data_IF_699379270314
#
_entry.id   IF_699379270314
#
_cell.length_a   1.000
_cell.length_b   1.000
_cell.length_c   1.000
_cell.angle_alpha   90.00
_cell.angle_beta   90.00
_cell.angle_gamma   90.00
#
_symmetry.space_group_name_H-M   'P 1'
#
loop_
_entity.id
_entity.type
_entity.pdbx_description
1 polymer ?
#
# COMPACT_ATOMS: atom_id res chain seq x y z
N UNK A 1 -24.62 -10.15 3.88
CA UNK A 1 -23.56 -10.78 4.64
C UNK A 1 -21.97 -10.30 3.76
N UNK A 2 -21.81 -9.91 4.07
CA UNK A 2 -20.16 -9.33 3.62
C UNK A 2 -19.13 -9.69 4.51
N UNK A 3 -17.84 -10.52 4.66
CA UNK A 3 -17.31 -10.94 5.40
C UNK A 3 -16.39 -9.58 5.92
N UNK A 4 -16.28 -9.90 7.23
CA UNK A 4 -14.88 -9.11 7.95
C UNK A 4 -13.77 -10.18 7.34
N UNK A 5 -13.02 -8.99 6.51
CA UNK A 5 -11.93 -9.96 5.57
C UNK A 5 -11.26 -10.56 6.52
N UNK A 6 -10.95 -12.06 5.49
CA UNK A 6 -10.66 -13.35 6.07
C UNK A 6 -9.30 -13.92 5.40
N UNK A 7 -9.32 -13.82 4.09
CA UNK A 7 -8.36 -14.14 3.24
C UNK A 7 -7.75 -13.13 2.48
N UNK A 8 -6.63 -12.76 2.89
CA UNK A 8 -5.65 -11.04 2.89
C UNK A 8 -4.77 -11.73 1.65
N UNK A 9 -4.36 -10.82 1.01
CA UNK A 9 -2.96 -10.53 0.04
C UNK A 9 -2.61 -9.24 0.09
N UNK A 10 -1.29 -9.59 0.67
CA UNK A 10 -0.53 -8.16 1.01
C UNK A 10 1.16 -8.38 0.13
N UNK A 11 1.55 -7.40 -0.96
CA UNK A 11 2.28 -6.53 -1.69
C UNK A 11 3.24 -5.66 -0.56
N UNK A 12 4.55 -5.81 -0.54
CA UNK A 12 5.49 -4.99 -0.53
C UNK A 12 5.42 -4.59 1.32
N UNK A 13 4.87 -6.01 2.12
CA UNK A 13 5.00 -6.43 3.67
C UNK A 13 6.24 -6.32 4.00
N UNK A 14 7.17 -6.34 3.78
CA UNK A 14 8.83 -5.38 3.84
C UNK A 14 8.98 -4.34 4.09
N UNK A 15 8.25 -3.73 3.86
CA UNK A 15 7.82 -2.03 3.80
C UNK A 15 7.57 -1.28 4.67
N UNK A 16 8.07 -0.41 5.08
CA UNK A 16 7.23 0.80 6.34
C UNK A 16 6.31 0.46 6.56
N UNK A 17 5.24 0.75 5.92
CA UNK A 17 3.75 0.51 6.17
C UNK A 17 3.76 -0.47 6.44
N UNK A 18 3.99 -1.79 5.15
CA UNK A 18 3.44 -3.14 5.32
C UNK A 18 3.54 -3.67 6.48
N UNK A 19 5.35 -3.80 6.69
CA UNK A 19 5.27 -4.67 7.89
C UNK A 19 4.20 -4.56 9.00
N UNK A 20 4.13 -3.29 9.83
CA UNK A 20 3.28 -3.09 10.44
C UNK A 20 1.86 -3.34 10.32
N UNK A 21 1.70 -3.53 9.14
CA UNK A 21 0.17 -3.38 8.75
C UNK A 21 0.09 -5.41 8.71
N UNK A 22 1.53 -6.26 8.14
CA UNK A 22 1.84 -7.45 8.43
C UNK A 22 1.41 -8.14 9.58
N UNK A 23 1.84 -7.24 10.58
CA UNK A 23 1.77 -7.23 12.23
C UNK A 23 0.61 -7.70 12.69
N UNK A 24 -0.22 -6.49 12.26
CA UNK A 24 -1.63 -5.86 12.20
C UNK A 24 -2.08 -7.35 11.95
N UNK A 25 -2.41 -7.25 10.76
CA UNK A 25 -3.12 -8.69 10.04
C UNK A 25 -2.70 -10.26 10.45
N UNK A 26 -2.00 -10.15 11.01
CA UNK A 26 -1.07 -11.84 11.76
C UNK A 26 -2.14 -11.51 13.52
N UNK A 27 -2.33 -10.33 14.06
CA UNK A 27 -2.78 -10.68 15.25
C UNK A 27 -4.40 -10.45 15.51
N UNK A 28 -4.61 -9.86 14.16
CA UNK A 28 -6.24 -10.05 14.19
C UNK A 28 -7.21 -11.65 14.37
N UNK A 29 -7.86 -12.13 14.83
CA UNK A 29 -8.64 -13.25 15.25
C UNK A 29 -9.60 -13.73 14.00
N UNK A 30 -10.06 -12.91 13.38
CA UNK A 30 -10.67 -13.21 12.16
C UNK A 30 -9.82 -13.09 10.88
N UNK A 31 -9.18 -13.17 10.48
CA UNK A 31 -8.28 -13.39 9.56
C UNK A 31 -7.68 -15.08 9.43
N UNK A 32 -7.79 -15.49 8.72
CA UNK A 32 -7.59 -16.86 8.74
C UNK A 32 -6.50 -17.27 7.84
N UNK A 33 -5.63 -16.56 6.96
CA UNK A 33 -4.87 -16.37 5.61
C UNK A 33 -4.34 -15.15 5.54
N UNK A 34 -3.28 -15.00 5.55
CA UNK A 34 -2.42 -13.77 4.87
C UNK A 34 -1.31 -15.09 3.56
N UNK A 35 -1.32 -13.66 2.55
CA UNK A 35 -0.99 -14.70 1.74
C UNK A 35 0.22 -13.20 1.39
N UNK A 36 1.75 -13.63 1.59
CA UNK A 36 2.65 -12.53 1.33
C UNK A 36 3.77 -12.76 0.62
N UNK A 37 3.74 -12.90 -0.99
CA UNK A 37 4.69 -12.31 -1.60
C UNK A 37 5.94 -11.42 -1.32
N UNK A 38 7.46 -12.45 -1.12
CA UNK A 38 8.29 -11.44 -0.58
C UNK A 38 9.37 -11.96 -1.34
N UNK A 39 10.55 -10.90 -1.12
CA UNK A 39 12.03 -11.44 -2.11
C UNK A 39 12.84 -11.31 -0.99
N UNK A 40 12.50 -11.61 0.27
CA UNK A 40 13.32 -12.44 1.53
C UNK A 40 12.04 -12.71 2.57
N UNK A 41 12.79 -14.42 3.65
CA UNK A 41 11.24 -14.84 4.39
C UNK A 41 11.51 -14.10 5.74
N UNK A 42 10.18 -14.27 6.00
CA UNK A 42 9.17 -13.71 6.86
C UNK A 42 9.42 -14.45 8.09
N UNK A 43 9.02 -14.15 8.99
CA UNK A 43 9.15 -14.58 10.57
C UNK A 43 7.69 -15.94 10.34
N UNK A 44 7.84 -17.25 10.97
CA UNK A 44 6.98 -18.14 10.33
C UNK A 44 5.79 -18.01 10.87
N UNK A 45 4.46 -17.84 10.75
CA UNK A 45 3.31 -17.92 11.31
C UNK A 45 2.15 -19.23 10.78
N UNK A 46 1.59 -19.92 11.88
CA UNK A 46 0.45 -20.76 11.64
C UNK A 46 -0.79 -20.14 10.27
N UNK A 47 -1.02 -19.19 10.55
CA UNK A 47 -1.58 -18.24 8.80
C UNK A 47 -0.62 -17.09 7.85
N UNK A 48 0.59 -17.40 8.46
CA UNK A 48 0.92 -16.52 7.22
C UNK A 48 1.35 -17.94 5.97
N UNK A 49 1.41 -17.30 4.79
CA UNK A 49 1.97 -17.97 3.39
C UNK A 49 2.99 -17.03 2.62
N UNK A 50 4.12 -17.28 2.55
CA UNK A 50 5.23 -16.34 2.32
C UNK A 50 5.91 -17.25 1.33
N UNK A 51 5.28 -17.37 -0.36
CA UNK A 51 6.53 -17.21 -1.15
C UNK A 51 7.49 -16.19 -1.45
N UNK A 52 8.88 -16.97 -1.96
CA UNK A 52 9.36 -16.41 -2.04
C UNK A 52 9.85 -15.65 -3.20
N UNK A 53 10.58 -15.08 -3.49
CA UNK A 53 11.12 -14.57 -5.31
C UNK A 53 10.12 -12.64 -5.89
N UNK A 54 10.87 -12.67 -6.83
CA UNK A 54 10.40 -11.69 -7.31
C UNK A 54 8.84 -11.54 -7.44
N UNK A 55 8.25 -10.32 -7.42
CA UNK A 55 6.67 -10.54 -7.04
C UNK A 55 5.60 -10.62 -8.48
N UNK A 56 6.47 -10.04 -9.44
CA UNK A 56 6.32 -9.73 -10.81
C UNK A 56 6.25 -11.67 -11.40
N UNK A 57 7.35 -12.42 -10.73
CA UNK A 57 7.33 -14.37 -11.32
C UNK A 57 6.56 -14.45 -10.29
N UNK A 58 5.99 -14.41 -9.31
CA UNK A 58 5.14 -14.97 -8.11
C UNK A 58 3.69 -14.89 -8.38
N UNK A 59 2.99 -13.87 -8.82
CA UNK A 59 1.93 -13.34 -8.98
C UNK A 59 1.31 -14.28 -9.90
N UNK A 60 1.28 -14.95 -11.41
CA UNK A 60 0.71 -15.97 -11.65
C UNK A 60 0.65 -17.28 -11.04
N UNK A 61 1.47 -17.55 -10.07
CA UNK A 61 2.10 -18.78 -9.18
C UNK A 61 1.24 -19.12 -7.88
N UNK A 62 0.74 -17.69 -7.63
CA UNK A 62 -0.12 -17.29 -6.55
C UNK A 62 -1.51 -18.09 -6.77
N UNK A 63 -1.75 -18.64 -5.40
CA UNK A 63 -3.28 -19.40 -5.60
C UNK A 63 -4.30 -19.70 -4.49
N UNK A 64 -5.25 -20.28 -4.02
CA UNK A 64 -6.07 -20.31 -2.92
C UNK A 64 -7.09 -18.49 -2.72
N UNK A 65 -7.65 -18.83 -2.01
CA UNK A 65 -9.19 -17.34 -1.66
C UNK A 65 -8.47 -16.25 -1.31
N UNK A 66 -8.56 -14.99 -2.14
CA UNK A 66 -8.33 -13.67 -1.50
C UNK A 66 -10.09 -13.40 -1.72
N UNK A 67 -9.93 -12.35 -0.37
CA UNK A 67 -11.50 -11.78 -0.41
C UNK A 67 -10.67 -9.84 0.01
N UNK A 68 -9.42 -10.08 0.49
CA UNK A 68 -9.33 -8.09 0.58
C UNK A 68 -7.51 -8.34 -0.10
N UNK A 69 -7.23 -7.30 -1.01
CA UNK A 69 -6.06 -7.33 -1.20
C UNK A 69 -5.11 -5.56 -0.62
N UNK A 70 -4.11 -5.69 -0.40
CA UNK A 70 -3.39 -4.87 0.11
C UNK A 70 -2.02 -4.67 -0.64
N UNK A 71 -2.04 -3.30 -1.90
CA UNK A 71 -0.57 -2.86 -2.43
C UNK A 71 0.15 -2.03 -1.01
N UNK A 72 1.05 -2.32 -0.83
CA UNK A 72 1.83 -1.31 0.29
C UNK A 72 3.60 -1.19 -0.86
N UNK A 73 3.46 -1.99 -2.18
CA UNK A 73 4.65 -1.45 -2.85
C UNK A 73 4.23 0.14 -2.92
N UNK A 74 5.55 0.53 -3.24
CA UNK A 74 6.20 1.87 -3.33
C UNK A 74 7.86 1.95 -2.91
N UNK A 75 8.09 1.81 -4.39
CA UNK A 75 9.86 2.59 -4.36
C UNK A 75 9.74 4.32 -4.14
N UNK A 76 11.02 4.97 -3.75
CA UNK A 76 11.29 6.38 -4.40
C UNK A 76 11.75 6.13 -5.81
N UNK A 77 11.97 7.41 -5.94
CA UNK A 77 12.11 7.63 -7.99
C UNK A 77 14.03 7.83 -7.41
N UNK A 78 14.29 7.81 -6.87
CA UNK A 78 15.54 7.97 -6.12
C UNK A 78 16.42 6.19 -6.13
N UNK A 79 15.35 5.39 -5.72
CA UNK A 79 16.10 4.15 -5.30
C UNK A 79 15.36 3.07 -6.13
N UNK A 80 14.54 3.60 -7.19
CA UNK A 80 14.42 3.21 -8.69
C UNK A 80 15.44 3.28 -9.65
N UNK A 81 16.36 4.41 -9.23
CA UNK A 81 17.53 4.37 -9.95
C UNK A 81 17.00 5.04 -11.54
N UNK A 82 15.85 5.16 -12.39
CA UNK A 82 15.25 5.32 -13.79
C UNK A 82 14.08 5.51 -13.84
N UNK A 83 13.34 6.22 -13.96
CA UNK A 83 12.59 6.50 -14.74
C UNK A 83 11.37 5.57 -15.06
N UNK A 84 11.75 4.64 -15.77
CA UNK A 84 11.46 3.39 -16.36
C UNK A 84 11.35 2.27 -15.37
N UNK A 85 12.41 2.15 -14.54
CA UNK A 85 12.35 1.42 -13.37
C UNK A 85 11.26 1.70 -12.43
N UNK A 86 11.31 3.22 -12.00
CA UNK A 86 10.43 3.67 -11.20
C UNK A 86 8.68 3.16 -11.71
N UNK A 87 8.40 3.54 -13.06
CA UNK A 87 7.22 2.97 -13.90
C UNK A 87 6.77 1.70 -13.77
N UNK A 88 8.02 0.79 -13.93
CA UNK A 88 7.82 -0.67 -13.27
C UNK A 88 7.34 -1.61 -12.00
N UNK A 89 7.61 -0.63 -11.51
CA UNK A 89 7.10 -1.15 -9.86
C UNK A 89 5.87 -0.20 -9.26
N UNK A 90 6.31 1.18 -9.64
CA UNK A 90 5.04 1.96 -8.85
C UNK A 90 3.74 2.11 -9.63
N UNK A 91 3.68 1.56 -11.07
CA UNK A 91 2.37 1.74 -12.17
C UNK A 91 2.43 -0.10 -12.39
N UNK A 92 3.29 -0.77 -13.23
CA UNK A 92 2.92 -2.02 -13.87
C UNK A 92 2.61 -3.25 -12.89
N UNK A 93 3.85 -2.96 -12.09
CA UNK A 93 3.45 -4.04 -11.22
C UNK A 93 2.26 -4.48 -10.08
N UNK A 94 2.13 -2.48 -9.86
CA UNK A 94 0.95 -2.58 -9.06
C UNK A 94 -0.32 -2.56 -9.75
N UNK A 95 -0.79 -2.86 -11.16
CA UNK A 95 -1.62 -3.38 -12.04
C UNK A 95 -1.79 -4.28 -12.19
N UNK A 96 -0.25 -5.01 -12.08
CA UNK A 96 -0.42 -6.95 -12.46
C UNK A 96 -0.78 -7.32 -11.04
N UNK A 97 -0.67 -7.02 -9.73
CA UNK A 97 -1.05 -7.46 -8.85
C UNK A 97 -2.37 -7.11 -8.14
N UNK A 98 -3.02 -5.80 -8.85
CA UNK A 98 -4.49 -5.98 -8.63
C UNK A 98 -5.08 -6.87 -9.62
N UNK A 99 -4.84 -7.25 -11.02
CA UNK A 99 -5.78 -8.01 -11.83
C UNK A 99 -5.22 -9.27 -11.25
N UNK A 100 -4.27 -9.73 -10.66
CA UNK A 100 -4.01 -10.97 -9.98
C UNK A 100 -5.09 -10.80 -8.87
N UNK A 101 -4.80 -10.50 -7.78
CA UNK A 101 -5.69 -10.17 -6.70
C UNK A 101 -7.50 -10.61 -6.92
N UNK A 102 -7.68 -9.79 -8.17
CA UNK A 102 -9.38 -10.08 -9.01
C UNK A 102 -9.52 -11.38 -9.30
N UNK A 103 -8.34 -11.59 -9.99
CA UNK A 103 -8.84 -13.30 -10.65
C UNK A 103 -8.67 -14.13 -9.26
N UNK A 104 -7.98 -14.01 -7.61
CA UNK A 104 -8.32 -14.91 -7.02
C UNK A 104 -9.50 -15.15 -6.21
N UNK A 105 -10.90 -14.27 -6.71
CA UNK A 105 -11.75 -13.60 -6.09
C UNK A 105 -11.80 -12.47 -5.40
N UNK A 106 -10.73 -11.19 -4.90
CA UNK A 106 -10.36 -10.28 -4.40
C UNK A 106 -11.50 -9.34 -4.42
N UNK A 107 -12.06 -9.04 -3.70
CA UNK A 107 -13.37 -7.83 -3.99
C UNK A 107 -12.89 -6.60 -3.06
N UNK A 108 -11.52 -6.21 -2.58
CA UNK A 108 -11.65 -4.99 -2.26
C UNK A 108 -9.92 -4.89 -2.33
N UNK A 109 -9.53 -4.16 -3.10
CA UNK A 109 -8.23 -3.72 -3.06
C UNK A 109 -8.12 -1.99 -2.18
N UNK A 110 -7.16 -2.11 -1.56
CA UNK A 110 -6.27 -0.86 -0.96
C UNK A 110 -5.30 -0.98 -1.69
N UNK A 111 -4.60 0.28 -1.92
CA UNK A 111 -3.68 0.68 -2.39
C UNK A 111 -3.15 2.32 -1.77
N UNK A 112 -1.36 2.18 -1.58
CA UNK A 112 -0.65 3.07 -1.23
C UNK A 112 -0.85 4.10 -2.56
N UNK A 113 -0.88 4.78 -2.89
CA UNK A 113 -0.84 5.89 -3.41
C UNK A 113 -0.44 7.30 -3.00
N UNK A 114 -0.63 8.68 -3.58
CA UNK A 114 0.00 10.01 -2.65
C UNK A 114 -0.67 10.88 -3.11
N UNK A 115 -0.58 11.94 -2.19
CA UNK A 115 -1.41 13.20 -2.01
C UNK A 115 -1.18 14.42 -3.52
N UNK A 116 -0.30 14.04 -4.16
CA UNK A 116 -0.08 14.68 -5.58
C UNK A 116 -0.37 13.62 -6.70
N UNK A 117 -0.18 12.62 -6.48
CA UNK A 117 -0.99 12.22 -7.89
C UNK A 117 -1.62 12.24 -9.05
N UNK A 118 -1.52 12.57 -10.07
CA UNK A 118 -2.02 13.24 -11.07
C UNK A 118 -1.42 13.17 -12.48
N UNK A 119 -2.50 12.33 -13.33
CA UNK A 119 -1.52 12.04 -14.23
C UNK A 119 -1.00 12.85 -15.53
N UNK A 120 -1.50 14.19 -15.36
CA UNK A 120 -1.17 15.28 -15.89
C UNK A 120 -0.16 15.73 -15.14
N UNK A 121 -0.02 15.92 -14.02
CA UNK A 121 1.54 16.04 -13.26
C UNK A 121 2.91 16.55 -14.34
N UNK A 122 3.43 17.63 -14.47
CA UNK A 122 5.23 17.36 -14.70
C UNK A 122 6.02 16.78 -13.99
N UNK A 123 5.56 16.72 -12.83
CA UNK A 123 6.55 15.40 -11.89
C UNK A 123 6.14 14.47 -11.97
N UNK A 124 6.97 13.46 -12.70
CA UNK A 124 7.30 12.02 -12.87
C UNK A 124 6.38 10.95 -11.74
N UNK A 125 7.12 11.96 -10.62
CA UNK A 125 6.54 10.89 -9.66
C UNK A 125 4.62 10.87 -9.20
N UNK A 126 4.31 12.26 -9.43
CA UNK A 126 2.87 12.35 -8.87
C UNK A 126 2.32 11.89 -10.79
N UNK A 127 2.99 11.51 -11.58
CA UNK A 127 2.40 11.52 -12.81
C UNK A 127 2.10 10.18 -13.07
N UNK A 128 3.28 9.30 -12.66
CA UNK A 128 3.11 8.01 -12.74
C UNK A 128 2.22 7.10 -11.47
N UNK A 129 2.46 7.50 -10.37
CA UNK A 129 1.51 7.58 -9.53
C UNK A 129 -0.49 7.93 -9.69
N UNK A 130 -0.48 8.73 -10.35
CA UNK A 130 -1.73 9.24 -10.84
C UNK A 130 -2.13 7.84 -12.07
N UNK A 131 -1.41 7.77 -13.16
CA UNK A 131 -1.79 6.75 -14.22
C UNK A 131 -2.01 5.06 -13.52
N UNK A 132 -1.51 4.96 -12.63
CA UNK A 132 -1.75 3.96 -11.71
C UNK A 132 -2.58 3.97 -10.95
N UNK A 133 -3.44 5.11 -10.63
CA UNK A 133 -4.90 5.38 -9.93
C UNK A 133 -5.68 5.12 -10.89
N UNK A 134 -5.30 5.49 -12.26
CA UNK A 134 -6.37 5.50 -13.42
C UNK A 134 -6.13 4.05 -14.18
N UNK A 135 -5.07 3.30 -13.94
CA UNK A 135 -5.07 2.02 -14.58
C UNK A 135 -5.92 1.41 -13.08
N UNK A 136 -5.89 1.19 -12.28
CA UNK A 136 -6.71 0.59 -11.23
C UNK A 136 -8.19 0.85 -11.23
N UNK A 137 -8.62 2.19 -11.40
CA UNK A 137 -9.89 2.27 -12.06
C UNK A 137 -10.54 1.40 -12.71
N UNK A 138 -10.11 1.18 -13.99
CA UNK A 138 -10.12 1.03 -14.61
C UNK A 138 -10.36 -0.58 -15.07
N UNK A 139 -9.75 -1.41 -13.83
CA UNK A 139 -9.90 -2.66 -13.97
C UNK A 139 -11.14 -3.24 -13.68
N UNK A 140 -12.70 -1.89 -12.79
CA UNK A 140 -13.52 -2.70 -12.15
C UNK A 140 -13.37 -3.42 -10.81
N UNK A 141 -12.94 -2.90 -9.85
CA UNK A 141 -12.86 -3.37 -8.50
C UNK A 141 -14.60 -3.43 -7.66
N UNK A 142 -14.75 -4.49 -7.34
CA UNK A 142 -16.03 -4.31 -6.23
C UNK A 142 -16.00 -3.07 -5.53
N UNK A 143 -15.15 -3.16 -4.78
CA UNK A 143 -14.36 -1.87 -3.86
C UNK A 143 -12.90 -1.83 -3.88
N UNK A 144 -12.60 -0.17 -4.06
CA UNK A 144 -11.01 0.33 -4.55
C UNK A 144 -10.69 1.24 -3.59
N UNK A 145 -10.29 0.99 -2.76
CA UNK A 145 -9.54 1.97 -1.55
C UNK A 145 -8.24 2.82 -1.89
N UNK A 146 -8.05 3.82 -2.61
CA UNK A 146 -6.25 4.93 -2.93
C UNK A 146 -6.39 5.45 -1.80
N UNK A 147 -5.38 5.19 -0.55
CA UNK A 147 -4.70 6.02 0.22
C UNK A 147 -3.88 7.03 -0.34
N UNK A 148 -4.04 8.10 -0.31
CA UNK A 148 -3.22 9.12 -0.41
C UNK A 148 -2.48 9.78 0.64
N UNK A 149 -1.91 9.68 1.11
CA UNK A 149 -0.49 10.17 2.27
C UNK A 149 0.18 11.19 1.83
N UNK A 150 0.76 12.06 2.54
CA UNK A 150 1.78 13.13 2.31
C UNK A 150 3.31 12.44 1.75
N UNK A 151 3.96 12.51 3.22
CA UNK A 151 5.01 11.95 3.13
C UNK A 151 5.12 10.72 4.07
N UNK A 152 5.63 10.15 4.06
CA UNK A 152 6.06 8.92 5.14
C UNK A 152 6.99 9.19 6.17
N UNK A 153 7.13 9.22 7.60
CA UNK A 153 8.06 9.09 8.73
C UNK A 153 8.88 7.96 8.84
N UNK A 154 10.55 8.05 9.07
CA UNK A 154 11.01 6.75 9.01
C UNK A 154 12.30 6.61 8.38
N UNK A 155 13.29 6.40 8.60
CA UNK A 155 14.29 6.14 8.23
C UNK A 155 14.31 4.97 7.13
N UNK A 156 13.71 5.60 5.73
CA UNK A 156 14.12 4.64 4.70
C UNK A 156 15.73 4.98 4.26
N UNK A 157 16.52 3.92 4.31
CA UNK A 157 18.11 4.09 3.98
C UNK A 157 18.13 4.79 2.67
N UNK A 158 18.98 5.94 2.85
CA UNK A 158 19.91 6.83 2.10
C UNK A 158 18.63 8.42 1.77
N UNK A 159 19.56 8.89 2.59
CA UNK A 159 19.82 10.35 1.98
C UNK A 159 18.62 11.79 1.86
N UNK A 160 18.31 12.21 3.28
CA UNK A 160 18.25 13.32 3.36
C UNK A 160 19.08 13.66 4.24
N UNK A 161 20.87 13.97 3.77
CA UNK A 161 21.44 14.81 4.48
C UNK A 161 20.66 16.56 4.62
N UNK A 162 20.09 16.53 5.79
CA UNK A 162 20.12 18.01 6.61
C UNK A 162 19.28 18.07 7.56
N UNK A 163 17.83 17.62 7.43
CA UNK A 163 16.95 17.94 8.32
C UNK A 163 16.18 16.73 9.51
N UNK A 164 17.21 15.98 10.08
CA UNK A 164 16.62 15.45 11.18
C UNK A 164 17.31 15.85 12.71
N UNK A 165 17.89 17.47 12.33
CA UNK A 165 18.28 17.38 13.68
C UNK A 165 18.13 19.19 14.41
N UNK A 166 17.20 19.48 14.93
CA UNK A 166 16.56 20.20 15.45
C UNK A 166 15.50 21.58 15.04
N UNK A 167 14.33 21.05 14.34
CA UNK A 167 13.47 22.45 13.91
C UNK A 167 11.93 22.42 14.53
N UNK A 168 11.94 22.54 15.69
CA UNK A 168 10.82 23.01 16.54
C UNK A 168 9.47 23.69 15.48
N UNK A 169 9.75 24.23 14.47
CA UNK A 169 8.99 24.73 13.60
C UNK A 169 7.87 23.81 12.49
N UNK A 170 8.47 22.46 12.91
CA UNK A 170 7.89 20.93 11.66
C UNK A 170 6.76 21.13 12.63
N UNK A 171 6.35 21.54 14.07
CA UNK A 171 5.38 20.87 14.74
C UNK A 171 4.41 22.21 14.56
N UNK A 172 4.99 23.14 13.99
CA UNK A 172 3.72 24.98 13.84
C UNK A 172 3.26 24.16 12.18
N UNK A 173 3.80 23.53 11.46
CA UNK A 173 3.36 23.15 9.78
C UNK A 173 1.54 22.76 10.43
N UNK A 174 1.27 23.49 9.39
CA UNK A 174 -0.59 23.08 9.33
C UNK A 174 -0.78 21.96 9.16
N UNK A 175 -1.79 20.90 9.54
CA UNK A 175 -1.89 19.56 9.88
C UNK A 175 -1.86 18.57 8.04
N UNK A 176 -2.38 19.78 7.21
CA UNK A 176 -2.85 19.20 5.86
C UNK A 176 -1.27 18.62 4.93
N UNK A 177 -0.18 18.87 5.60
CA UNK A 177 1.23 18.69 5.41
C UNK A 177 1.82 17.85 6.29
N UNK A 178 1.22 17.21 6.82
CA UNK A 178 2.00 16.38 8.27
C UNK A 178 2.41 15.20 7.88
N UNK A 179 3.78 14.96 7.69
CA UNK A 179 4.35 13.21 7.58
C UNK A 179 3.33 12.28 8.06
N UNK A 180 3.12 11.45 7.86
CA UNK A 180 1.91 10.33 8.26
C UNK A 180 2.84 9.06 9.15
N UNK A 181 2.69 8.80 10.34
CA UNK A 181 3.62 7.48 10.52
C UNK A 181 3.41 6.08 9.79
N UNK A 182 4.50 5.62 10.02
CA UNK A 182 4.04 4.38 8.95
C UNK A 182 2.76 3.29 9.67
N UNK A 183 2.99 3.09 11.18
CA UNK A 183 1.92 2.39 11.72
C UNK A 183 0.55 2.85 11.86
N UNK A 184 0.28 4.56 11.75
CA UNK A 184 -0.95 4.94 11.48
C UNK A 184 -1.28 4.52 10.24
N UNK A 185 -0.53 4.98 8.94
CA UNK A 185 -1.06 4.42 8.06
C UNK A 185 -1.18 2.99 7.77
N UNK A 186 -0.86 1.87 8.19
CA UNK A 186 -1.00 0.73 8.87
C UNK A 186 -2.82 0.37 8.98
N UNK A 187 -2.55 1.10 10.80
CA UNK A 187 -4.24 1.46 11.26
C UNK A 187 -4.74 1.79 10.33
N UNK A 188 -4.92 2.61 9.37
CA UNK A 188 -5.70 3.62 8.68
C UNK A 188 -6.35 2.55 7.24
N UNK A 189 -5.25 1.96 7.26
CA UNK A 189 -5.30 0.83 5.83
C UNK A 189 -6.34 -0.34 6.54
N UNK A 190 -5.85 -0.70 7.82
CA UNK A 190 -6.92 -1.82 8.25
C UNK A 190 -8.00 -1.64 8.23
N UNK A 191 -8.37 -0.23 9.05
CA UNK A 191 -9.98 0.20 9.25
C UNK A 191 -10.44 0.30 7.90
N UNK A 192 -10.18 1.45 7.07
CA UNK A 192 -10.24 0.97 5.79
C UNK A 192 -10.72 -0.01 5.42
N UNK A 193 -10.47 -1.14 5.73
CA UNK A 193 -10.42 -2.38 4.92
C UNK A 193 -12.08 -2.97 5.66
N UNK A 194 -12.38 -2.87 6.13
CA UNK A 194 -13.29 -3.03 7.72
C UNK A 194 -14.53 -2.26 6.91
N UNK A 195 -14.52 -1.46 6.09
CA UNK A 195 -15.35 -0.41 6.00
C UNK A 195 -16.44 -1.11 4.48
N UNK A 196 -17.25 -1.08 4.37
CA UNK A 196 -17.51 -1.69 3.65
C UNK A 196 -18.78 -1.10 2.12
N UNK A 197 -17.97 -0.53 1.23
CA UNK A 197 -18.21 0.17 0.89
C UNK A 197 -18.11 -0.13 -1.20
N UNK A 198 -19.16 0.18 -1.71
CA UNK A 198 -19.07 -0.02 -3.29
C UNK A 198 -18.32 1.30 -4.09
N UNK A 199 -17.47 0.77 -4.93
CA UNK A 199 -17.08 1.74 -5.65
C UNK A 199 -15.38 1.82 -5.72
N UNK A 200 -15.47 3.57 -5.98
CA UNK A 200 -13.90 4.16 -5.57
C UNK A 200 -13.87 5.28 -4.92
N UNK A 201 -13.09 4.88 -3.44
CA UNK A 201 -13.25 5.96 -2.62
C UNK A 201 -10.98 6.42 -3.00
N UNK A 202 -11.04 8.08 -2.72
CA UNK A 202 -10.00 8.41 -2.43
C UNK A 202 -9.87 8.54 -0.90
N UNK A 203 -9.21 8.24 -0.06
CA UNK A 203 -9.16 8.51 1.18
C UNK A 203 -7.29 9.88 1.53
N UNK A 204 -8.22 11.23 1.63
CA UNK A 204 -6.98 12.06 1.32
C UNK A 204 -5.91 11.90 2.62
N UNK A 205 -5.14 12.55 2.64
CA UNK A 205 -3.99 12.44 4.00
C UNK A 205 -4.56 12.72 4.92
N UNK A 206 -5.24 13.84 5.69
CA UNK A 206 -6.15 14.37 6.49
C UNK A 206 -7.33 13.18 7.04
N UNK A 207 -7.59 12.15 6.44
CA UNK A 207 -8.24 11.29 6.69
C UNK A 207 -7.87 10.00 7.36
N UNK A 208 -6.92 9.84 7.07
CA UNK A 208 -5.71 9.06 7.05
C UNK A 208 -4.99 9.16 8.02
N UNK A 209 -4.90 10.43 8.82
CA UNK A 209 -3.98 10.47 10.13
C UNK A 209 -5.57 10.39 10.84
N UNK A 210 -6.51 11.06 10.68
CA UNK A 210 -7.99 10.22 11.47
C UNK A 210 -7.53 9.08 11.97
N UNK A 211 -7.84 8.50 10.40
CA UNK A 211 -8.33 6.71 11.36
C UNK A 211 -6.83 6.21 11.68
N UNK A 212 -5.84 6.84 11.74
CA UNK A 212 -4.73 6.25 11.81
C UNK A 212 -4.61 6.75 13.57
N UNK A 213 -4.83 7.21 13.98
CA UNK A 213 -4.91 7.31 15.91
C UNK A 213 -5.41 6.26 16.17
#
# INVERSE_FOLDING_TARGET
>A
MYLTPQHILIAGATGLAGEHLLDRLLTEPTIARVLAPTRQPLAEHPRLENPQGPLAELLPRLSGPVDTAFCCIGSSAEQAGSQEAFRAIDHDLVLAFGRRAREMGARHLLVISARCADPRSSRAYCQVKGEMEEGLKAQGWPQLTIARPTQLLGPRRELRLLDQLSDPLLRLTPGHYRAIDPCALARALWRLALEEEDGIRIVEAEELHRLGR
#
